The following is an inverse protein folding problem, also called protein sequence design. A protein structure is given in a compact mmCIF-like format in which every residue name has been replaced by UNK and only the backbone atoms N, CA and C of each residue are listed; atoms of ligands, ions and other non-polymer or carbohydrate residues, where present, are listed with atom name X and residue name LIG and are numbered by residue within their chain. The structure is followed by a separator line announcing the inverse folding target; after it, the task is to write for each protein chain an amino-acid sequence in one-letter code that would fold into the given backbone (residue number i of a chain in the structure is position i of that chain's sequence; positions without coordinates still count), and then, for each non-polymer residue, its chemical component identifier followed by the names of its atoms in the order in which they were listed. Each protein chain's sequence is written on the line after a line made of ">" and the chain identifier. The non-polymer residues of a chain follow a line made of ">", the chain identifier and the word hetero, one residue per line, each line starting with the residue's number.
data_IF_962475498069
#
_entry.id   IF_962475498069
#
_cell.length_a   1.000
_cell.length_b   1.000
_cell.length_c   1.000
_cell.angle_alpha   90.00
_cell.angle_beta   90.00
_cell.angle_gamma   90.00
#
_symmetry.space_group_name_H-M   'P 1'
#
loop_
_entity.id
_entity.type
_entity.pdbx_description
1 polymer ?
#
# COMPACT_ATOMS: atom_id res chain seq x y z
N UNK A 1 17.95 -25.19 -17.40
CA UNK A 1 16.94 -24.28 -17.75
C UNK A 1 17.39 -23.11 -18.44
N UNK A 2 16.49 -23.23 -19.82
CA UNK A 2 17.22 -22.41 -20.92
C UNK A 2 16.38 -20.85 -20.85
N UNK A 3 17.10 -19.57 -21.09
CA UNK A 3 15.85 -18.20 -20.60
C UNK A 3 14.45 -18.43 -21.07
N UNK A 4 14.08 -19.14 -21.96
CA UNK A 4 12.72 -19.14 -22.70
C UNK A 4 12.19 -19.73 -22.03
N UNK A 5 12.22 -21.05 -21.23
CA UNK A 5 12.35 -21.62 -20.24
C UNK A 5 12.06 -20.91 -19.11
N UNK A 6 12.58 -20.43 -18.50
CA UNK A 6 12.72 -19.56 -17.44
C UNK A 6 11.43 -18.34 -17.56
N UNK A 7 11.38 -17.61 -18.43
CA UNK A 7 10.48 -16.88 -19.17
C UNK A 7 9.30 -17.49 -19.01
N UNK A 8 9.17 -18.57 -19.42
CA UNK A 8 7.36 -18.77 -19.40
C UNK A 8 7.27 -19.97 -18.14
N UNK A 9 8.31 -20.12 -17.21
CA UNK A 9 7.89 -20.31 -16.01
C UNK A 9 7.37 -19.16 -15.38
N UNK A 10 8.14 -18.44 -14.92
CA UNK A 10 8.19 -16.71 -14.70
C UNK A 10 6.51 -16.22 -14.99
N UNK A 11 5.87 -16.45 -16.41
CA UNK A 11 4.85 -16.24 -16.47
C UNK A 11 3.73 -17.18 -16.65
N UNK A 12 4.18 -17.61 -16.23
CA UNK A 12 3.13 -18.96 -15.67
C UNK A 12 2.59 -18.62 -14.30
N UNK A 13 4.03 -18.09 -13.47
CA UNK A 13 3.63 -18.34 -11.70
C UNK A 13 3.08 -16.38 -11.13
N UNK A 14 3.49 -15.64 -12.40
CA UNK A 14 3.22 -13.83 -11.79
C UNK A 14 2.01 -13.72 -12.01
N UNK A 15 0.69 -14.48 -12.54
CA UNK A 15 -0.38 -13.75 -11.94
C UNK A 15 -0.94 -14.44 -9.82
N UNK A 16 -0.18 -15.41 -9.35
CA UNK A 16 -0.59 -15.76 -8.45
C UNK A 16 0.36 -14.91 -7.52
N UNK A 17 1.87 -14.37 -7.67
CA UNK A 17 3.22 -14.03 -7.14
C UNK A 17 3.74 -13.22 -7.98
N UNK A 18 3.07 -11.94 -8.34
CA UNK A 18 3.53 -10.74 -8.79
C UNK A 18 4.55 -10.45 -8.18
N UNK A 19 5.01 -10.18 -7.62
CA UNK A 19 6.31 -9.54 -6.56
C UNK A 19 7.41 -10.40 -7.45
N UNK A 20 7.67 -12.05 -7.70
CA UNK A 20 8.45 -12.89 -8.45
C UNK A 20 8.57 -12.11 -9.54
N UNK A 21 8.43 -10.70 -10.78
CA UNK A 21 8.72 -10.03 -11.20
C UNK A 21 9.82 -8.97 -10.46
N UNK A 22 10.18 -8.29 -9.51
CA UNK A 22 10.78 -7.95 -8.92
C UNK A 22 12.21 -8.85 -8.20
N UNK A 23 11.49 -9.49 -7.89
CA UNK A 23 12.69 -10.81 -7.72
C UNK A 23 13.70 -11.22 -9.03
N UNK A 24 12.83 -11.63 -10.07
CA UNK A 24 14.22 -12.08 -11.41
C UNK A 24 14.82 -11.09 -12.17
N UNK A 25 14.21 -9.69 -11.78
CA UNK A 25 14.95 -8.57 -12.05
C UNK A 25 16.09 -8.56 -11.24
N UNK A 26 16.14 -8.60 -9.66
CA UNK A 26 16.75 -8.11 -9.12
C UNK A 26 18.29 -9.08 -8.61
N UNK A 27 17.40 -10.41 -9.07
CA UNK A 27 18.53 -11.69 -9.76
C UNK A 27 19.52 -11.14 -10.61
N UNK A 28 18.78 -11.21 -11.57
CA UNK A 28 19.91 -10.60 -12.58
C UNK A 28 20.70 -9.18 -12.68
N UNK A 29 19.81 -8.50 -12.13
CA UNK A 29 20.91 -7.28 -11.58
C UNK A 29 21.86 -7.23 -11.00
N UNK A 30 21.64 -8.21 -9.70
CA UNK A 30 22.74 -9.01 -8.84
C UNK A 30 23.60 -9.65 -9.08
N UNK A 31 23.77 -10.49 -9.97
CA UNK A 31 24.41 -11.38 -11.07
C UNK A 31 25.12 -10.57 -11.81
N UNK A 32 24.73 -9.64 -12.43
CA UNK A 32 25.81 -8.86 -13.35
C UNK A 32 26.60 -7.46 -12.31
N UNK A 33 25.93 -7.13 -11.52
CA UNK A 33 26.59 -6.79 -10.42
C UNK A 33 27.76 -7.07 -9.71
N UNK A 34 27.37 -8.63 -9.55
CA UNK A 34 28.85 -9.50 -9.04
C UNK A 34 29.62 -10.32 -10.30
N UNK A 35 29.17 -9.69 -11.44
CA UNK A 35 30.64 -10.29 -12.48
C UNK A 35 29.75 -11.84 -12.44
N UNK A 36 29.02 -12.30 -12.58
CA UNK A 36 28.81 -13.56 -12.59
C UNK A 36 29.05 -13.85 -14.02
N UNK A 37 28.19 -13.53 -14.93
CA UNK A 37 28.87 -13.93 -16.52
C UNK A 37 30.28 -13.98 -16.90
N UNK A 38 30.72 -15.47 -17.79
CA UNK A 38 31.75 -15.47 -17.44
C UNK A 38 32.61 -15.99 -17.10
N UNK A 39 32.27 -16.13 -15.66
CA UNK A 39 33.04 -16.81 -14.61
C UNK A 39 33.03 -18.23 -14.35
N UNK A 40 33.91 -18.80 -13.63
CA UNK A 40 33.57 -20.12 -13.28
C UNK A 40 32.05 -20.35 -12.55
N UNK A 41 31.52 -19.59 -11.90
CA UNK A 41 30.04 -19.73 -11.73
C UNK A 41 29.20 -20.10 -12.18
N UNK A 42 28.59 -21.50 -12.10
CA UNK A 42 27.61 -22.07 -13.06
C UNK A 42 26.20 -22.46 -12.23
N UNK A 43 26.33 -22.36 -10.91
CA UNK A 43 24.68 -22.29 -10.05
C UNK A 43 25.03 -21.28 -8.69
N UNK A 44 23.97 -21.50 -8.16
CA UNK A 44 23.75 -20.89 -6.49
C UNK A 44 25.15 -21.21 -5.49
N UNK A 45 25.14 -22.77 -5.50
CA UNK A 45 26.06 -23.14 -4.89
C UNK A 45 27.80 -22.91 -4.75
N UNK A 46 27.83 -22.21 -6.35
CA UNK A 46 29.25 -21.47 -6.77
C UNK A 46 29.43 -20.52 -6.21
N UNK A 47 28.15 -19.60 -6.22
CA UNK A 47 27.94 -18.01 -5.87
C UNK A 47 28.31 -17.67 -4.66
N UNK A 48 27.18 -18.79 -3.74
CA UNK A 48 28.02 -18.63 -2.46
C UNK A 48 29.43 -19.11 -2.02
N UNK A 49 29.55 -19.88 -3.06
CA UNK A 49 31.01 -20.53 -2.31
C UNK A 49 32.49 -19.45 -2.31
N UNK A 50 32.11 -18.43 -3.50
CA UNK A 50 32.78 -17.25 -4.32
C UNK A 50 32.57 -16.21 -3.70
N UNK A 51 31.09 -16.12 -3.06
CA UNK A 51 30.51 -14.74 -2.20
C UNK A 51 29.66 -15.66 -1.03
N UNK A 52 30.24 -15.62 0.02
CA UNK A 52 29.59 -15.80 0.82
C UNK A 52 28.33 -15.66 1.37
N UNK A 53 27.27 -16.27 2.00
CA UNK A 53 25.96 -15.81 2.57
C UNK A 53 26.05 -14.97 3.55
N UNK A 54 25.74 -13.90 4.10
CA UNK A 54 25.84 -13.41 5.22
C UNK A 54 24.55 -13.28 5.85
N UNK A 55 24.23 -13.39 7.14
CA UNK A 55 22.64 -12.98 7.84
C UNK A 55 23.50 -11.86 9.05
N UNK A 56 22.44 -10.73 8.37
CA UNK A 56 22.70 -9.75 9.26
C UNK A 56 21.62 -9.84 10.02
N UNK A 57 21.55 -9.49 11.74
CA UNK A 57 20.88 -9.42 12.52
C UNK A 57 20.49 -7.97 12.50
N UNK A 58 19.21 -7.40 12.32
CA UNK A 58 19.07 -5.98 12.76
C UNK A 58 18.22 -6.24 14.10
N UNK A 59 18.09 -5.22 15.52
CA UNK A 59 17.52 -5.50 15.88
C UNK A 59 17.31 -6.83 16.77
N UNK A 60 18.23 -7.43 16.66
CA UNK A 60 18.02 -9.23 16.64
C UNK A 60 17.00 -10.21 16.08
N UNK A 61 16.47 -9.43 15.28
CA UNK A 61 15.95 -10.34 14.40
C UNK A 61 16.42 -10.72 12.80
N UNK A 62 16.74 -11.75 12.51
CA UNK A 62 17.45 -12.36 11.11
C UNK A 62 16.82 -11.53 10.25
N UNK A 63 18.01 -11.24 9.34
CA UNK A 63 17.54 -10.40 8.21
C UNK A 63 17.26 -11.81 7.16
N UNK A 64 16.31 -12.27 6.66
CA UNK A 64 16.13 -13.67 5.72
C UNK A 64 16.55 -12.87 4.10
N UNK A 65 16.42 -12.04 3.76
CA UNK A 65 16.86 -11.51 2.86
C UNK A 65 18.27 -12.04 2.22
N UNK A 66 18.39 -12.86 1.03
CA UNK A 66 19.61 -12.67 0.37
C UNK A 66 20.76 -12.31 0.69
N UNK A 67 22.11 -11.80 0.81
CA UNK A 67 23.12 -10.58 1.10
C UNK A 67 24.00 -12.03 1.48
N UNK A 68 24.84 -11.30 0.46
CA UNK A 68 26.70 -12.00 0.04
C UNK A 68 27.65 -11.05 0.67
N UNK A 69 28.40 -11.20 0.83
CA UNK A 69 30.04 -11.14 0.83
C UNK A 69 30.92 -10.71 -0.32
N UNK A 70 31.09 -9.43 -0.24
CA UNK A 70 32.32 -9.10 -1.66
C UNK A 70 33.95 -9.75 -1.15
N UNK A 71 34.39 -9.84 -2.28
CA UNK A 71 35.77 -10.33 -1.73
C UNK A 71 36.98 -8.62 -1.51
N UNK A 72 36.34 -7.30 -1.72
CA UNK A 72 36.80 -6.55 -1.46
C UNK A 72 36.42 -5.81 0.63
N UNK A 73 35.36 -6.56 1.00
CA UNK A 73 34.84 -6.69 2.42
C UNK A 73 33.76 -5.99 3.26
N UNK A 74 33.22 -5.84 1.43
CA UNK A 74 31.38 -5.50 1.79
C UNK A 74 30.93 -6.45 1.85
N UNK A 75 29.49 -5.86 1.66
CA UNK A 75 27.94 -6.91 1.56
C UNK A 75 27.27 -6.30 0.29
N UNK A 76 26.92 -6.76 -0.25
CA UNK A 76 25.71 -6.43 -0.96
C UNK A 76 24.34 -7.34 -1.18
N UNK A 77 23.48 -6.62 -0.96
CA UNK A 77 22.02 -6.98 -0.67
C UNK A 77 21.12 -7.17 -1.83
N UNK A 78 20.19 -8.65 -2.00
CA UNK A 78 19.06 -8.33 -2.84
C UNK A 78 18.12 -7.29 -2.95
N UNK A 79 17.92 -6.57 -1.84
CA UNK A 79 16.77 -5.95 -1.62
C UNK A 79 16.84 -4.25 -2.43
N UNK A 80 18.08 -3.96 -2.50
CA UNK A 80 18.34 -2.77 -3.01
C UNK A 80 17.97 -2.92 -4.96
N UNK A 81 18.15 -4.00 -5.55
CA UNK A 81 17.45 -4.06 -6.75
C UNK A 81 16.43 -4.35 -6.66
N UNK A 82 15.84 -5.14 -5.94
CA UNK A 82 13.95 -5.36 -5.89
C UNK A 82 13.50 -4.22 -6.12
N UNK A 83 14.01 -3.16 -4.73
CA UNK A 83 13.45 -1.64 -4.89
C UNK A 83 13.88 -1.33 -5.84
N UNK A 84 15.10 -1.07 -6.83
CA UNK A 84 14.99 -0.46 -8.29
C UNK A 84 13.79 -1.05 -8.86
N UNK A 85 13.72 -2.23 -8.80
CA UNK A 85 12.52 -2.98 -9.96
C UNK A 85 11.50 -2.36 -9.33
N UNK A 86 10.96 -2.47 -8.57
CA UNK A 86 9.82 -2.12 -7.89
C UNK A 86 9.76 -0.16 -8.29
N UNK A 87 10.88 0.59 -7.97
CA UNK A 87 10.63 1.71 -8.42
C UNK A 87 10.50 2.07 -10.21
N UNK A 88 10.82 1.72 -10.95
CA UNK A 88 10.95 0.99 -12.48
C UNK A 88 9.64 0.87 -12.72
N UNK A 89 8.90 -0.25 -12.20
CA UNK A 89 7.28 -0.55 -12.36
C UNK A 89 6.41 1.28 -11.87
N UNK A 90 6.86 1.74 -10.82
CA UNK A 90 5.74 2.51 -10.56
C UNK A 90 6.32 3.64 -10.93
N UNK A 91 6.79 4.00 -11.89
CA UNK A 91 7.09 5.20 -12.77
C UNK A 91 6.20 5.15 -13.92
N UNK A 92 6.11 3.96 -14.17
CA UNK A 92 5.12 3.29 -15.19
C UNK A 92 3.67 3.12 -14.62
N UNK A 93 3.01 3.52 -13.66
CA UNK A 93 1.92 3.69 -12.67
C UNK A 93 1.30 1.73 -12.37
N UNK A 94 2.62 1.50 -12.44
CA UNK A 94 2.42 -0.32 -12.28
C UNK A 94 2.85 -1.02 -10.74
N UNK A 95 2.42 -1.48 -10.03
CA UNK A 95 2.50 -1.85 -8.51
C UNK A 95 2.44 -3.33 -8.60
N UNK A 96 3.08 -3.89 -7.96
CA UNK A 96 2.83 -5.35 -7.13
C UNK A 96 1.59 -5.29 -6.31
N UNK A 97 0.74 -6.16 -5.84
CA UNK A 97 0.55 -6.41 -4.71
C UNK A 97 1.23 -6.66 -3.45
N UNK A 98 0.60 -7.32 -1.89
CA UNK A 98 1.31 -7.58 -0.93
C UNK A 98 1.51 -9.00 -1.97
N UNK A 99 2.64 -9.43 -1.26
CA UNK A 99 3.69 -9.08 -0.72
C UNK A 99 4.70 -8.30 -1.26
N UNK A 100 4.17 -7.58 -1.80
CA UNK A 100 4.79 -6.95 -2.66
C UNK A 100 5.98 -5.62 -2.23
N UNK A 101 6.08 -5.62 -1.07
CA UNK A 101 7.18 -4.90 -0.24
C UNK A 101 8.88 -5.45 -0.02
N UNK A 102 9.59 -4.70 -0.20
CA UNK A 102 10.52 -5.52 -0.33
C UNK A 102 11.15 -6.65 0.90
N UNK A 103 10.53 -6.20 1.90
CA UNK A 103 11.41 -7.07 3.27
C UNK A 103 10.34 -7.99 2.94
N UNK A 104 9.17 -8.27 2.75
CA UNK A 104 8.37 -9.62 2.29
C UNK A 104 9.21 -10.41 1.36
N UNK A 105 8.91 -9.98 0.25
CA UNK A 105 9.05 -10.03 -1.67
C UNK A 105 10.44 -11.26 -0.98
N UNK A 106 11.50 -9.80 -0.59
CA UNK A 106 13.15 -10.54 -0.70
C UNK A 106 13.57 -11.52 0.17
N UNK A 107 12.64 -11.98 1.03
CA UNK A 107 12.78 -12.94 2.17
C UNK A 107 12.30 -14.41 1.75
N UNK A 108 11.14 -14.30 0.14
CA UNK A 108 11.17 -15.75 -0.60
C UNK A 108 12.33 -15.55 -1.51
N UNK A 109 13.33 -15.44 -1.59
CA UNK A 109 14.47 -15.72 -3.13
C UNK A 109 14.48 -17.16 -2.55
N UNK A 110 14.46 -17.70 -1.56
CA UNK A 110 15.00 -19.04 -1.58
C UNK A 110 13.80 -19.98 -2.08
N UNK A 111 12.84 -20.00 -2.66
CA UNK A 111 12.09 -20.64 -3.33
C UNK A 111 12.15 -20.55 -4.55
N UNK A 112 13.52 -19.39 -4.81
CA UNK A 112 13.90 -19.17 -6.14
C UNK A 112 15.38 -20.26 -6.72
N UNK A 113 15.77 -20.56 -5.68
CA UNK A 113 17.28 -21.39 -6.27
C UNK A 113 16.86 -21.92 -7.62
N UNK A 114 15.89 -22.57 -8.24
CA UNK A 114 16.26 -23.05 -9.99
C UNK A 114 16.53 -21.30 -10.98
N UNK A 115 16.05 -20.52 -10.36
CA UNK A 115 16.35 -19.42 -11.35
C UNK A 115 17.63 -18.62 -11.03
N UNK A 116 18.29 -18.85 -9.71
CA UNK A 116 19.82 -18.73 -9.77
C UNK A 116 20.50 -19.38 -10.40
N UNK A 117 20.54 -20.60 -10.07
CA UNK A 117 20.89 -21.34 -10.71
C UNK A 117 21.05 -21.27 -12.52
N UNK A 118 19.80 -21.19 -13.00
CA UNK A 118 19.59 -20.68 -14.29
C UNK A 118 20.56 -19.69 -14.99
N UNK A 119 20.60 -18.35 -14.20
CA UNK A 119 21.01 -17.44 -14.57
C UNK A 119 22.27 -17.74 -14.12
N UNK A 120 23.39 -18.21 -13.60
CA UNK A 120 24.55 -18.38 -13.68
C UNK A 120 24.76 -18.95 -14.87
N UNK A 121 24.23 -19.89 -15.65
CA UNK A 121 24.42 -20.39 -17.07
C UNK A 121 24.67 -18.96 -18.17
N UNK A 122 23.85 -18.28 -17.57
CA UNK A 122 23.21 -17.22 -19.21
C UNK A 122 24.67 -15.93 -19.53
N UNK A 123 24.75 -15.48 -20.65
CA UNK A 123 25.81 -14.67 -20.74
C UNK A 123 25.43 -13.44 -20.58
N UNK A 124 25.36 -12.21 -20.94
CA UNK A 124 25.55 -11.00 -20.47
C UNK A 124 24.23 -10.58 -21.83
N UNK A 125 24.16 -11.03 -22.94
CA UNK A 125 22.97 -10.53 -23.65
C UNK A 125 21.54 -11.37 -23.23
N UNK A 126 21.82 -12.74 -22.71
CA UNK A 126 20.55 -13.42 -22.45
C UNK A 126 20.20 -12.67 -21.36
N UNK A 127 21.19 -12.60 -20.40
CA UNK A 127 20.13 -11.73 -18.76
C UNK A 127 19.87 -10.57 -18.92
N UNK A 128 20.36 -9.47 -20.65
CA UNK A 128 19.65 -8.41 -20.80
C UNK A 128 18.08 -8.95 -21.46
N UNK A 129 18.37 -9.75 -22.35
CA UNK A 129 16.97 -9.78 -23.22
C UNK A 129 16.15 -10.71 -22.38
N UNK A 130 16.36 -11.19 -20.89
CA UNK A 130 15.31 -11.41 -20.09
C UNK A 130 14.89 -10.76 -19.13
N UNK A 131 15.60 -9.63 -19.00
CA UNK A 131 14.83 -8.60 -18.17
C UNK A 131 14.44 -7.51 -18.77
N UNK A 132 14.58 -7.85 -19.96
CA UNK A 132 13.59 -6.88 -20.96
C UNK A 132 12.21 -7.62 -21.35
N UNK A 133 12.84 -8.75 -21.29
CA UNK A 133 11.09 -9.52 -21.66
C UNK A 133 10.42 -9.48 -20.81
N UNK A 134 10.79 -9.55 -18.93
CA UNK A 134 10.40 -9.67 -17.84
C UNK A 134 9.79 -8.39 -17.53
N UNK A 135 10.61 -6.95 -18.20
CA UNK A 135 9.63 -5.49 -17.88
C UNK A 135 8.65 -5.29 -18.63
N UNK A 136 8.47 -5.73 -20.07
CA UNK A 136 7.69 -5.78 -21.21
C UNK A 136 6.05 -6.40 -21.04
N UNK A 137 6.78 -7.79 -20.33
CA UNK A 137 5.46 -8.50 -19.67
C UNK A 137 4.95 -8.05 -18.62
N UNK A 138 5.78 -7.66 -17.83
CA UNK A 138 4.81 -6.93 -16.67
C UNK A 138 4.07 -5.44 -16.90
N UNK A 139 4.71 -4.62 -17.44
CA UNK A 139 4.03 -3.41 -18.46
C UNK A 139 2.79 -3.66 -18.87
N UNK A 140 2.67 -5.03 -19.62
CA UNK A 140 1.52 -5.30 -19.85
C UNK A 140 0.62 -6.01 -19.54
N UNK A 141 0.70 -7.21 -18.67
CA UNK A 141 0.16 -7.30 -17.62
C UNK A 141 -0.63 -7.12 -16.19
N UNK A 142 0.17 -6.06 -15.77
CA UNK A 142 -0.53 -5.24 -15.05
C UNK A 142 -1.11 -4.17 -15.05
N UNK A 143 -2.20 -4.07 -14.89
CA UNK A 143 -2.94 -2.46 -14.58
C UNK A 143 -2.64 -1.43 -14.49
N UNK A 144 -2.67 -0.51 -15.39
CA UNK A 144 -2.14 1.02 -14.78
C UNK A 144 -3.00 1.47 -13.69
N UNK A 145 -2.72 1.96 -12.89
CA UNK A 145 -3.00 2.60 -11.16
C UNK A 145 -3.14 3.80 -12.04
N UNK A 146 -2.38 4.68 -13.04
CA UNK A 146 -2.53 6.27 -13.07
C UNK A 146 -4.07 6.31 -13.41
N UNK A 147 -4.76 7.31 -12.25
CA UNK A 147 -6.14 7.77 -12.05
C UNK A 147 -6.17 9.00 -12.79
N UNK A 148 -6.84 8.96 -13.64
CA UNK A 148 -7.24 9.71 -14.56
C UNK A 148 -8.69 10.97 -13.98
N UNK A 149 -8.28 12.01 -13.34
CA UNK A 149 -9.37 12.68 -12.61
C UNK A 149 -10.24 13.30 -13.57
N UNK A 150 -10.15 13.50 -15.09
CA UNK A 150 -10.92 13.71 -15.82
C UNK A 150 -11.95 12.56 -16.34
N UNK A 151 -11.77 11.45 -16.10
CA UNK A 151 -12.25 10.13 -16.76
C UNK A 151 -13.80 9.78 -15.59
N UNK A 152 -13.36 10.52 -14.85
CA UNK A 152 -14.48 10.64 -13.30
C UNK A 152 -15.50 11.58 -13.79
N UNK A 153 -16.81 10.69 -14.35
CA UNK A 153 -17.56 12.09 -14.10
C UNK A 153 -18.47 12.63 -12.81
N UNK A 154 -18.14 13.84 -12.86
CA UNK A 154 -18.13 14.18 -11.20
C UNK A 154 -19.91 14.89 -10.96
N UNK A 155 -20.93 13.77 -11.57
CA UNK A 155 -21.73 14.75 -11.08
C UNK A 155 -22.25 14.37 -10.12
N UNK A 156 -22.93 15.03 -9.34
CA UNK A 156 -23.50 14.77 -7.74
C UNK A 156 -24.84 13.70 -8.04
N UNK A 157 -24.67 12.35 -6.97
CA UNK A 157 -23.79 12.43 -5.54
C UNK A 157 -23.13 11.31 -5.73
N UNK A 158 -22.10 11.32 -6.57
CA UNK A 158 -20.89 10.50 -6.09
C UNK A 158 -20.49 10.09 -4.65
N UNK A 159 -20.25 10.81 -3.91
CA UNK A 159 -19.84 10.56 -2.79
C UNK A 159 -20.69 9.93 -1.77
N UNK A 160 -21.84 10.17 -2.01
CA UNK A 160 -22.90 10.08 -1.12
C UNK A 160 -23.31 8.39 -1.56
N UNK A 161 -23.16 8.09 -2.53
CA UNK A 161 -23.23 7.17 -3.32
C UNK A 161 -22.11 5.89 -2.80
N UNK A 162 -21.10 6.78 -2.58
CA UNK A 162 -19.60 5.66 -1.95
C UNK A 162 -20.37 5.47 -0.60
N UNK A 163 -20.74 6.60 0.49
CA UNK A 163 -21.03 6.14 1.55
C UNK A 163 -21.94 5.02 2.07
N UNK A 164 -23.05 5.02 1.08
CA UNK A 164 -24.37 4.30 1.03
C UNK A 164 -24.24 2.67 0.16
N UNK A 165 -23.35 2.50 -1.16
CA UNK A 165 -23.25 1.20 -1.74
C UNK A 165 -21.92 1.00 -1.62
N UNK A 166 -21.09 1.60 -1.19
CA UNK A 166 -19.35 0.91 -1.56
C UNK A 166 -19.19 0.14 -0.45
N UNK A 167 -18.57 -0.91 -1.26
CA UNK A 167 -18.36 -2.37 0.27
C UNK A 167 -17.05 -1.83 0.92
N UNK A 168 -17.16 -1.70 2.26
CA UNK A 168 -15.89 -1.25 2.62
C UNK A 168 -14.89 -2.17 3.61
N UNK A 169 -15.63 -3.64 3.46
CA UNK A 169 -15.05 -4.52 3.71
C UNK A 169 -13.83 -5.01 3.22
N UNK A 170 -12.73 -5.43 3.91
CA UNK A 170 -11.27 -5.50 2.86
C UNK A 170 -11.63 -6.86 2.38
N UNK A 171 -11.14 -7.08 1.13
CA UNK A 171 -11.02 -7.80 0.26
C UNK A 171 -9.94 -8.41 0.29
N UNK A 172 -9.28 -9.14 -0.18
CA UNK A 172 -8.01 -10.50 -0.62
C UNK A 172 -7.01 -9.31 -0.96
N UNK A 173 -6.08 -9.22 -0.49
CA UNK A 173 -4.98 -8.54 -0.16
C UNK A 173 -4.95 -7.05 0.28
N UNK A 174 -5.98 -6.86 0.59
CA UNK A 174 -6.16 -5.35 1.34
C UNK A 174 -6.27 -5.50 2.90
N UNK A 175 -5.48 -4.26 3.01
CA UNK A 175 -5.55 -3.76 4.99
C UNK A 175 -6.77 -3.98 5.29
N UNK A 176 -7.45 -4.67 6.93
CA UNK A 176 -8.33 -3.91 7.19
C UNK A 176 -8.56 -2.38 7.91
N UNK A 177 -9.92 -1.95 7.03
CA UNK A 177 -10.01 -0.41 7.46
C UNK A 177 -9.36 0.09 6.27
N UNK A 178 -8.55 0.27 5.30
CA UNK A 178 -8.50 0.79 4.20
C UNK A 178 -9.46 1.83 3.39
N UNK A 179 -10.09 0.99 3.11
CA UNK A 179 -11.43 1.30 2.14
C UNK A 179 -12.10 2.73 3.63
N UNK A 180 -12.54 1.78 4.73
CA UNK A 180 -13.21 3.15 5.16
C UNK A 180 -12.34 4.67 5.83
N UNK A 181 -11.10 4.16 5.92
CA UNK A 181 -10.23 5.20 6.62
C UNK A 181 -10.08 6.37 5.22
N UNK A 182 -9.79 5.66 4.04
CA UNK A 182 -10.03 6.40 2.83
C UNK A 182 -11.18 7.27 2.24
N UNK A 183 -12.52 6.93 2.76
CA UNK A 183 -13.50 7.33 3.12
C UNK A 183 -13.54 8.65 4.36
N UNK A 184 -13.50 8.06 4.88
CA UNK A 184 -13.57 9.14 6.35
C UNK A 184 -12.04 10.54 6.12
N UNK A 185 -11.33 10.07 5.61
CA UNK A 185 -10.06 10.95 4.71
C UNK A 185 -10.95 11.85 3.59
N UNK A 186 -11.92 11.64 2.81
CA UNK A 186 -12.63 11.86 1.88
C UNK A 186 -13.34 12.71 2.03
N UNK A 187 -14.09 12.48 2.98
CA UNK A 187 -14.72 13.30 3.99
C UNK A 187 -14.28 14.69 4.65
N UNK A 188 -13.34 14.27 5.95
CA UNK A 188 -12.78 15.75 6.36
C UNK A 188 -12.25 16.15 5.45
N UNK A 189 -11.26 16.02 4.45
CA UNK A 189 -10.66 17.11 3.86
C UNK A 189 -11.69 17.65 2.81
N UNK A 190 -13.05 17.68 2.67
CA UNK A 190 -13.58 17.73 1.85
C UNK A 190 -14.65 19.18 2.73
N UNK A 191 -14.93 18.59 4.40
CA UNK A 191 -15.79 19.24 5.01
C UNK A 191 -15.11 20.24 5.43
N UNK A 192 -13.14 20.15 5.76
CA UNK A 192 -12.56 21.12 6.16
C UNK A 192 -11.46 21.59 5.10
N UNK A 193 -11.97 22.64 4.10
CA UNK A 193 -10.93 22.76 3.37
C UNK A 193 -9.74 23.84 3.58
N UNK A 194 -9.76 24.75 4.95
CA UNK A 194 -9.26 25.17 5.26
C UNK A 194 -8.12 24.53 5.97
N UNK A 195 -8.27 23.34 6.21
CA UNK A 195 -7.20 22.95 6.81
C UNK A 195 -6.13 21.51 6.07
N UNK A 196 -4.65 21.64 6.66
CA UNK A 196 -4.02 20.67 5.50
C UNK A 196 -4.73 19.02 6.51
N UNK A 197 -5.33 18.17 5.38
CA UNK A 197 -5.46 17.37 6.28
C UNK A 197 -4.49 16.06 5.80
N UNK A 198 -3.86 15.13 6.52
CA UNK A 198 -2.93 14.39 6.71
C UNK A 198 -3.48 12.76 7.17
N UNK A 199 -2.95 12.20 6.61
CA UNK A 199 -3.38 10.49 6.65
C UNK A 199 -2.30 9.70 6.22
N UNK A 200 -2.02 8.77 6.87
CA UNK A 200 -1.19 7.16 6.34
C UNK A 200 -1.92 6.06 6.48
N UNK A 201 -1.06 5.47 6.10
CA UNK A 201 -1.37 3.81 5.39
C UNK A 201 -1.99 3.47 6.93
N UNK A 202 -2.82 2.77 6.47
CA UNK A 202 -3.14 1.99 7.73
C UNK A 202 -1.71 0.64 8.10
N UNK A 203 -1.42 0.22 9.23
CA UNK A 203 -0.64 -0.28 10.00
C UNK A 203 0.50 -0.08 10.32
N UNK A 204 0.58 1.79 9.65
CA UNK A 204 2.50 2.40 10.02
C UNK A 204 2.79 1.78 11.45
N UNK A 205 2.09 1.64 12.45
CA UNK A 205 2.62 0.90 13.73
C UNK A 205 3.36 2.37 14.89
N UNK A 206 3.78 1.79 15.67
CA UNK A 206 4.30 2.91 16.78
C UNK A 206 5.57 3.84 15.67
N UNK A 207 5.53 4.02 14.87
CA UNK A 207 6.48 4.88 14.00
C UNK A 207 5.52 5.77 13.23
N UNK A 208 4.47 6.13 14.22
CA UNK A 208 3.70 7.76 13.65
C UNK A 208 4.41 8.70 14.47
N UNK A 209 5.56 9.33 13.94
CA UNK A 209 5.80 10.57 14.42
C UNK A 209 4.73 11.52 14.37
N UNK A 210 4.58 12.20 15.78
CA UNK A 210 3.85 13.29 15.69
C UNK A 210 2.06 13.22 15.33
N UNK A 211 1.34 12.02 15.03
CA UNK A 211 0.07 11.89 14.52
C UNK A 211 -0.49 11.65 16.43
N UNK A 212 -1.85 11.87 16.28
CA UNK A 212 -2.51 12.23 17.08
C UNK A 212 -3.81 10.63 16.83
N UNK A 213 -4.49 11.10 16.10
CA UNK A 213 -5.33 10.08 15.22
C UNK A 213 -4.77 9.29 14.05
N UNK A 214 -5.65 8.82 13.29
CA UNK A 214 -5.63 8.29 11.92
C UNK A 214 -5.63 8.92 11.01
N UNK A 215 -6.66 10.26 11.22
CA UNK A 215 -6.15 11.52 10.38
C UNK A 215 -6.00 12.66 11.18
N UNK A 216 -5.14 13.36 10.45
CA UNK A 216 -5.02 14.52 11.20
C UNK A 216 -5.34 15.86 10.43
N UNK A 217 -6.04 16.81 11.03
CA UNK A 217 -6.18 18.20 10.39
C UNK A 217 -5.46 19.63 11.15
N UNK A 218 -4.70 20.08 10.24
CA UNK A 218 -3.92 21.04 10.86
C UNK A 218 -4.18 22.44 10.26
N UNK A 219 -4.26 23.94 11.12
CA UNK A 219 -4.37 25.10 10.32
C UNK A 219 -2.39 25.31 11.13
N UNK A 220 -2.05 25.91 10.06
CA UNK A 220 -0.90 25.99 10.12
C UNK A 220 0.37 24.77 11.28
N UNK A 221 0.59 25.14 12.70
CA UNK A 221 1.15 23.84 13.26
C UNK A 221 0.48 23.72 14.53
N UNK A 222 -0.74 24.22 14.30
CA UNK A 222 -1.80 24.08 15.79
C UNK A 222 -2.98 22.49 14.57
N UNK A 223 -3.02 21.66 15.75
CA UNK A 223 -3.81 20.34 15.27
C UNK A 223 -5.08 21.26 15.89
N UNK A 224 -5.99 21.01 15.03
CA UNK A 224 -7.73 21.50 14.54
C UNK A 224 -8.71 20.43 15.17
N UNK A 225 -8.47 19.73 14.22
CA UNK A 225 -9.16 18.24 14.46
C UNK A 225 -8.37 17.03 14.24
N UNK A 226 -8.58 15.95 15.04
CA UNK A 226 -8.45 14.83 14.81
C UNK A 226 -8.88 13.72 14.70
N UNK A 227 -8.96 12.76 14.12
CA UNK A 227 -9.57 11.18 13.50
C UNK A 227 -8.96 9.98 13.97
N UNK A 228 -9.63 9.15 14.95
CA UNK A 228 -9.61 7.56 14.84
C UNK A 228 -10.67 6.88 14.27
N UNK A 229 -10.53 6.06 13.71
CA UNK A 229 -11.14 5.52 12.58
C UNK A 229 -11.12 3.90 12.65
N UNK A 230 -12.39 3.43 13.28
CA UNK A 230 -12.84 2.05 13.53
C UNK A 230 -13.67 1.08 12.40
N UNK A 231 -13.03 0.47 11.74
CA UNK A 231 -13.71 -0.34 10.40
C UNK A 231 -14.51 -1.42 11.48
N UNK A 232 -15.49 -1.16 12.13
CA UNK A 232 -16.44 -2.19 12.92
C UNK A 232 -17.80 -1.04 13.59
N UNK A 233 -18.32 -1.74 13.90
CA UNK A 233 -19.41 -1.24 15.28
C UNK A 233 -18.64 -1.70 16.59
N UNK A 234 -18.72 -0.45 17.23
CA UNK A 234 -18.05 -0.35 18.99
C UNK A 234 -18.70 -0.48 19.64
N UNK A 235 -18.28 -1.11 20.62
CA UNK A 235 -18.96 -1.85 22.08
C UNK A 235 -18.36 -0.89 22.61
N UNK A 236 -19.28 -1.25 24.07
CA UNK A 236 -18.90 -0.95 25.36
C UNK A 236 -17.38 -1.01 25.99
N UNK A 237 -17.13 -2.41 25.38
CA UNK A 237 -16.11 -2.99 25.93
C UNK A 237 -14.24 -2.18 24.99
N UNK A 238 -14.94 -1.25 24.19
CA UNK A 238 -13.54 -0.82 23.17
C UNK A 238 -13.31 0.30 23.19
N UNK A 239 -14.30 1.39 24.44
CA UNK A 239 -14.52 2.57 25.30
C UNK A 239 -13.07 2.70 25.41
N UNK A 240 -12.62 1.93 26.45
CA UNK A 240 -10.95 2.19 27.28
C UNK A 240 -10.11 2.30 25.92
N UNK A 241 -10.22 1.70 24.99
CA UNK A 241 -8.99 2.00 23.77
C UNK A 241 -9.24 3.64 23.62
N UNK A 242 -10.53 3.85 23.42
CA UNK A 242 -10.33 5.43 23.03
C UNK A 242 -9.73 6.45 24.23
N UNK A 243 -9.77 5.99 24.94
CA UNK A 243 -9.10 7.37 26.40
C UNK A 243 -7.81 7.86 25.99
N UNK A 244 -7.32 7.25 25.48
CA UNK A 244 -5.31 8.32 25.60
C UNK A 244 -5.35 8.77 24.31
N UNK A 245 -6.52 8.81 22.84
CA UNK A 245 -6.94 9.18 22.19
C UNK A 245 -7.62 10.53 22.76
N UNK A 246 -8.71 10.65 23.35
CA UNK A 246 -9.60 11.63 23.69
C UNK A 246 -8.89 12.61 24.51
N UNK A 247 -8.13 12.05 25.55
CA UNK A 247 -7.01 12.82 26.27
C UNK A 247 -6.02 13.47 25.53
N UNK A 248 -5.44 13.47 24.55
CA UNK A 248 -4.66 13.67 23.63
C UNK A 248 -4.98 14.75 22.85
N UNK A 249 -5.99 14.65 22.16
CA UNK A 249 -6.99 15.66 21.82
C UNK A 249 -7.37 17.10 22.25
N UNK A 250 -8.12 16.25 23.73
CA UNK A 250 -7.84 17.32 24.74
C UNK A 250 -7.33 18.04 25.10
N UNK A 251 -6.06 17.27 25.70
CA UNK A 251 -4.61 18.59 25.82
C UNK A 251 -4.14 19.44 24.90
N UNK A 252 -4.56 18.91 23.53
CA UNK A 252 -3.95 19.70 21.81
C UNK A 252 -5.06 20.98 22.05
N UNK A 253 -6.68 20.90 22.50
CA UNK A 253 -7.54 21.63 22.50
C UNK A 253 -7.97 21.53 20.92
N UNK A 254 -7.69 20.18 20.31
CA UNK A 254 -8.24 19.87 18.95
C UNK A 254 -9.56 19.09 19.32
N UNK A 255 -10.26 19.38 18.14
CA UNK A 255 -11.48 18.35 17.99
C UNK A 255 -11.44 16.94 17.29
N UNK A 256 -11.29 15.90 19.04
CA UNK A 256 -11.55 14.63 18.66
C UNK A 256 -12.68 14.45 17.76
N UNK A 257 -12.48 12.98 16.92
CA UNK A 257 -13.51 12.25 16.49
C UNK A 257 -13.41 11.03 16.25
N UNK A 258 -14.33 10.48 16.75
CA UNK A 258 -14.22 8.87 17.03
C UNK A 258 -15.15 8.64 15.81
N UNK A 259 -14.44 7.89 14.29
CA UNK A 259 -15.56 7.48 12.96
C UNK A 259 -15.37 6.02 13.37
N UNK A 260 -16.71 5.44 13.05
CA UNK A 260 -17.02 4.04 13.05
C UNK A 260 -18.12 3.44 11.99
N UNK A 261 -17.92 2.28 11.75
CA UNK A 261 -19.33 1.88 11.32
C UNK A 261 -20.58 1.80 11.74
N UNK A 262 -20.31 1.43 13.03
CA UNK A 262 -21.51 2.31 13.79
C UNK A 262 -21.14 2.28 15.41
N UNK A 263 -22.00 2.16 16.35
CA UNK A 263 -22.15 2.11 17.71
C UNK A 263 -22.81 1.27 18.13
N UNK A 264 -23.04 0.76 19.11
CA UNK A 264 -23.98 -0.39 19.89
C UNK A 264 -24.53 0.71 21.09
N UNK A 265 -25.71 0.47 21.27
CA UNK A 265 -26.72 1.36 21.77
C UNK A 265 -26.34 1.47 23.43
N UNK A 266 -26.51 2.87 24.05
CA UNK A 266 -25.45 3.86 24.70
C UNK A 266 -24.12 3.80 24.22
N UNK A 267 -23.39 3.41 23.56
CA UNK A 267 -21.84 3.54 23.85
C UNK A 267 -21.57 4.88 22.78
N UNK A 268 -22.48 5.37 22.20
CA UNK A 268 -21.87 6.90 21.46
C UNK A 268 -21.76 7.72 22.74
N UNK A 269 -22.41 8.11 23.54
CA UNK A 269 -22.58 8.86 25.17
C UNK A 269 -21.26 8.31 25.56
N UNK A 270 -20.67 7.13 25.92
CA UNK A 270 -19.93 6.53 26.94
C UNK A 270 -18.62 7.35 25.77
N UNK A 271 -18.56 7.32 24.47
CA UNK A 271 -17.43 8.16 24.18
C UNK A 271 -17.31 9.37 23.89
N UNK A 272 -18.71 10.01 23.70
CA UNK A 272 -19.31 11.78 23.80
C UNK A 272 -18.65 11.99 25.41
N UNK A 273 -18.92 11.41 26.55
CA UNK A 273 -18.63 11.73 28.30
C UNK A 273 -16.85 11.52 28.28
N UNK A 274 -16.22 10.96 27.20
CA UNK A 274 -14.38 11.34 26.79
C UNK A 274 -14.28 12.80 26.57
N UNK A 275 -15.03 13.57 25.91
CA UNK A 275 -14.63 14.79 25.54
C UNK A 275 -14.47 14.64 23.84
N UNK A 276 -14.83 13.58 23.17
CA UNK A 276 -14.85 13.34 22.07
C UNK A 276 -16.19 13.51 20.72
N UNK A 277 -16.27 13.63 19.77
CA UNK A 277 -17.14 13.17 19.35
C UNK A 277 -17.60 12.40 18.35
N UNK A 278 -18.17 11.37 17.71
CA UNK A 278 -18.68 10.34 17.08
C UNK A 278 -19.26 10.60 15.90
N UNK A 279 -18.76 9.86 14.80
CA UNK A 279 -19.08 9.59 13.41
C UNK A 279 -19.71 8.34 12.89
N UNK A 280 -20.69 8.23 12.53
CA UNK A 280 -20.71 6.82 11.77
C UNK A 280 -20.87 7.37 10.24
N UNK A 281 -21.56 6.13 9.41
CA UNK A 281 -22.08 6.20 8.20
C UNK A 281 -23.57 7.01 7.84
N UNK A 282 -23.88 7.16 8.50
CA UNK A 282 -25.39 8.15 8.93
C UNK A 282 -25.56 8.81 8.97
N UNK A 283 -24.40 9.43 10.26
CA UNK A 283 -23.88 11.15 10.54
C UNK A 283 -23.50 11.51 8.93
N UNK A 284 -22.45 10.94 9.07
CA UNK A 284 -21.57 11.37 7.43
C UNK A 284 -22.77 11.66 6.39
N UNK A 285 -23.50 10.78 5.95
CA UNK A 285 -24.66 10.94 5.01
C UNK A 285 -25.33 12.10 4.78
N UNK A 286 -26.11 12.26 6.73
CA UNK A 286 -26.50 13.59 6.93
C UNK A 286 -26.27 14.79 6.49
N UNK A 287 -24.54 14.85 6.70
CA UNK A 287 -23.69 15.97 6.28
C UNK A 287 -23.85 16.16 5.35
N UNK A 288 -23.43 14.96 4.09
CA UNK A 288 -23.12 14.82 2.71
C UNK A 288 -24.40 15.29 2.05
N UNK A 289 -25.73 15.30 2.36
CA UNK A 289 -26.65 15.46 2.27
C UNK A 289 -26.81 17.49 1.76
N UNK A 290 -26.03 18.02 2.59
CA UNK A 290 -26.23 19.51 2.51
C UNK A 290 -24.74 20.04 1.45
N UNK A 291 -23.69 18.55 1.33
CA UNK A 291 -23.14 18.99 0.34
C UNK A 291 -23.18 20.00 -1.41
N UNK A 292 -22.29 20.82 -1.57
CA UNK A 292 -22.41 21.20 -3.00
C UNK A 292 -21.59 20.36 -3.85
N UNK A 293 -21.61 20.08 -5.23
CA UNK A 293 -21.07 19.31 -6.09
C UNK A 293 -19.50 19.47 -6.06
N UNK A 294 -18.94 20.58 -5.36
CA UNK A 294 -17.43 20.54 -5.36
C UNK A 294 -17.01 19.94 -4.09
N UNK A 295 -17.52 19.88 -3.19
CA UNK A 295 -17.21 19.20 -1.67
C UNK A 295 -17.30 17.54 -1.58
N UNK A 296 -18.66 17.06 -3.02
CA UNK A 296 -18.41 15.98 -3.27
C UNK A 296 -17.78 15.06 -3.82
N UNK A 297 -17.02 16.04 -4.96
CA UNK A 297 -16.13 15.90 -5.77
C UNK A 297 -15.22 15.70 -5.38
N UNK A 298 -14.60 16.52 -4.22
CA UNK A 298 -13.45 16.70 -3.43
C UNK A 298 -12.89 15.28 -2.40
N UNK A 299 -14.14 15.28 -2.27
CA UNK A 299 -14.50 14.10 -1.59
C UNK A 299 -13.98 12.24 -1.92
N UNK A 300 -14.39 12.61 -3.25
CA UNK A 300 -14.05 11.39 -3.73
C UNK A 300 -12.82 11.29 -4.52
N UNK A 301 -12.30 12.49 -4.82
CA UNK A 301 -10.90 12.63 -5.37
C UNK A 301 -9.66 12.43 -4.07
N UNK A 302 -10.05 12.47 -3.14
CA UNK A 302 -9.66 12.42 -2.14
C UNK A 302 -9.54 10.84 -1.34
N UNK A 303 -10.22 10.14 -1.79
CA UNK A 303 -10.63 8.93 -1.23
C UNK A 303 -9.43 8.04 -2.89
N UNK A 304 -9.55 8.58 -3.66
CA UNK A 304 -8.66 7.93 -5.23
C UNK A 304 -7.35 8.32 -4.80
N UNK A 305 -7.28 9.90 -4.21
CA UNK A 305 -5.54 9.67 -4.07
C UNK A 305 -5.08 8.72 -2.83
N UNK A 306 -6.30 8.93 -1.53
CA UNK A 306 -5.58 7.61 -0.33
C UNK A 306 -5.25 6.62 -1.31
N UNK A 307 -6.06 5.70 -1.96
CA UNK A 307 -6.36 4.32 -2.52
C UNK A 307 -5.06 4.33 -3.37
N UNK A 308 -5.09 5.38 -3.97
CA UNK A 308 -3.39 5.16 -4.82
C UNK A 308 -2.41 5.48 -4.66
N UNK A 309 -1.83 6.32 -3.62
CA UNK A 309 -0.96 7.29 -3.31
C UNK A 309 -0.71 7.06 -1.62
N UNK A 310 -1.59 6.89 -0.49
CA UNK A 310 -1.23 6.85 0.29
C UNK A 310 -1.48 5.32 0.72
N UNK A 311 -2.23 4.55 0.36
CA UNK A 311 -1.94 2.97 1.28
C UNK A 311 -1.99 2.13 -0.10
N UNK A 312 -1.72 2.71 -1.30
CA UNK A 312 -0.97 1.95 -2.90
C UNK A 312 -1.23 0.52 -2.74
N UNK A 313 -2.81 0.42 -2.90
CA UNK A 313 -2.89 -0.96 -2.87
C UNK A 313 -3.89 -0.97 -4.22
N UNK A 314 -3.74 -2.34 -4.65
CA UNK A 314 -4.33 -2.23 -6.21
C UNK A 314 -5.40 -3.05 -6.24
N UNK A 315 -5.69 -3.58 -5.30
CA UNK A 315 -7.12 -4.30 -5.49
C UNK A 315 -8.01 -3.50 -4.86
N UNK A 316 -7.88 -1.77 -3.70
CA UNK A 316 -8.39 -1.29 -3.92
C UNK A 316 -8.81 -0.05 -4.54
N UNK A 317 -7.81 0.12 -5.21
CA UNK A 317 -7.71 1.37 -6.31
C UNK A 317 -8.66 0.04 -7.40
N UNK A 318 -8.55 -1.01 -7.89
CA UNK A 318 -9.59 -1.43 -8.99
C UNK A 318 -10.85 -1.14 -8.05
N UNK A 319 -11.41 -1.35 -7.13
CA UNK A 319 -12.78 -1.70 -6.71
C UNK A 319 -13.27 -0.16 -6.80
N UNK A 320 -12.81 0.81 -6.66
CA UNK A 320 -12.99 2.01 -6.57
C UNK A 320 -13.38 2.57 -7.80
N UNK A 321 -12.34 2.20 -8.98
CA UNK A 321 -12.34 2.60 -10.04
C UNK A 321 -13.68 1.76 -10.84
N UNK A 322 -13.65 0.72 -10.27
CA UNK A 322 -15.12 0.03 -10.84
C UNK A 322 -16.23 0.55 -10.18
N UNK A 323 -16.32 0.59 -8.86
CA UNK A 323 -17.55 1.19 -8.76
C UNK A 323 -17.70 3.26 -9.06
N UNK A 324 -16.75 3.86 -9.17
CA UNK A 324 -17.14 5.18 -9.98
C UNK A 324 -17.69 4.94 -11.59
N UNK A 325 -16.96 3.79 -11.97
CA UNK A 325 -17.56 3.62 -13.62
C UNK A 325 -18.87 3.23 -13.42
N UNK A 326 -19.22 2.63 -12.67
CA UNK A 326 -20.64 1.83 -12.50
C UNK A 326 -21.57 3.02 -11.66
N UNK A 327 -21.18 3.60 -11.34
CA UNK A 327 -21.71 4.87 -10.50
C UNK A 327 -22.44 6.23 -11.45
N UNK A 328 -21.03 6.14 -12.44
CA UNK A 328 -21.09 6.85 -13.43
C UNK A 328 -21.86 6.64 -14.71
N UNK A 329 -22.19 5.20 -15.00
CA UNK A 329 -23.09 4.78 -15.67
C UNK A 329 -24.60 4.69 -15.45
N UNK A 330 -25.13 4.81 -13.58
CA UNK A 330 -26.28 4.70 -13.21
C UNK A 330 -27.36 6.63 -13.09
N UNK A 331 -25.96 7.16 -13.52
CA UNK A 331 -26.47 8.93 -12.78
C UNK A 331 -26.67 9.39 -14.79
N UNK A 332 -26.69 8.11 -15.85
CA UNK A 332 -27.20 8.36 -16.97
C UNK A 332 -29.02 8.59 -16.95
#
# INVERSE_FOLDING_TARGET
>A
MTADQLFQEFTTGFPARKFSAGLLMAFIDLYVELGVTGSDIKNYQDLIGRFPRQTMTNGGKRANTLIVARPDGGTLSLRPFYNAAERFFRAEHKRFDYPSCAPHATQAWGDYIPWLDALATFDTRQLAKLRKQVADYVLTALKSQAFDPASVKTEPPLFRNLLESFDMTAHKGEPSGAAFQGIVFGFLRADNPHLQIEIDKVRTGSKRLQRVGDIDGWEGARLAISAEVKQLEIKAEDVPDLEAFANETGRRGALGVVAALGFRVGVRKLIEDLGVKVLDTDDMLRIVELWDPLKQRTAVASFVYYASHVEKNSSLVGRVEEFLRKAGEVAL
#
